data_IF_581447075430
#
_entry.id   IF_581447075430
#
_cell.length_a   1.000
_cell.length_b   1.000
_cell.length_c   1.000
_cell.angle_alpha   90.00
_cell.angle_beta   90.00
_cell.angle_gamma   90.00
#
_symmetry.space_group_name_H-M   'P 1'
#
loop_
_entity.id
_entity.type
_entity.pdbx_description
1 polymer ?
#
# COMPACT_ATOMS: atom_id res chain seq x y z
N UNK A 1 -47.35 -20.95 -35.74
CA UNK A 1 -45.69 -20.63 -36.43
C UNK A 1 -44.95 -21.38 -35.45
N UNK A 2 -44.37 -22.35 -35.58
CA UNK A 2 -43.21 -22.97 -34.63
C UNK A 2 -42.37 -21.88 -34.55
N UNK A 3 -41.58 -21.46 -33.41
CA UNK A 3 -40.52 -20.76 -33.61
C UNK A 3 -38.94 -22.49 -33.85
N UNK A 4 -38.39 -22.26 -35.00
CA UNK A 4 -37.47 -22.88 -35.32
C UNK A 4 -36.18 -22.12 -34.45
N UNK A 5 -35.81 -22.91 -33.45
CA UNK A 5 -34.48 -23.16 -33.17
C UNK A 5 -33.66 -23.19 -33.28
N UNK A 6 -32.94 -21.84 -33.74
CA UNK A 6 -31.61 -21.98 -34.88
C UNK A 6 -30.30 -22.21 -33.70
N UNK A 7 -30.21 -23.82 -33.47
CA UNK A 7 -29.10 -24.44 -32.69
C UNK A 7 -27.65 -23.99 -33.52
N UNK A 8 -27.16 -23.04 -33.25
CA UNK A 8 -25.51 -23.22 -34.36
C UNK A 8 -24.94 -24.24 -33.56
N UNK A 9 -24.53 -24.55 -34.36
CA UNK A 9 -23.00 -25.79 -33.80
C UNK A 9 -22.38 -25.19 -33.44
N UNK A 10 -21.89 -26.25 -32.07
CA UNK A 10 -21.26 -26.04 -30.91
C UNK A 10 -19.84 -25.42 -31.40
N UNK A 11 -19.18 -23.89 -30.32
CA UNK A 11 -17.78 -23.96 -31.28
C UNK A 11 -16.97 -24.43 -29.97
N UNK A 12 -16.01 -24.69 -30.57
CA UNK A 12 -14.68 -25.09 -29.71
C UNK A 12 -13.63 -24.14 -29.59
N UNK A 13 -13.57 -23.52 -27.98
CA UNK A 13 -13.45 -22.56 -27.55
C UNK A 13 -12.06 -22.83 -26.49
N UNK A 14 -11.39 -24.27 -26.63
CA UNK A 14 -9.51 -24.29 -25.98
C UNK A 14 -9.17 -23.55 -27.07
N UNK A 15 -8.31 -23.09 -26.22
CA UNK A 15 -7.08 -22.72 -27.08
C UNK A 15 -6.08 -23.75 -27.86
N UNK A 16 -6.24 -24.89 -27.41
CA UNK A 16 -5.71 -26.14 -28.10
C UNK A 16 -6.77 -26.49 -29.14
N UNK A 17 -7.67 -26.04 -29.57
CA UNK A 17 -8.61 -26.36 -30.04
C UNK A 17 -8.97 -28.53 -30.34
N UNK A 18 -8.77 -28.50 -29.03
CA UNK A 18 -9.10 -30.07 -28.83
C UNK A 18 -10.49 -30.52 -28.14
N UNK A 19 -11.27 -29.38 -28.78
CA UNK A 19 -12.88 -29.93 -28.29
C UNK A 19 -12.79 -30.43 -26.81
N UNK A 20 -12.33 -29.51 -25.68
CA UNK A 20 -12.27 -29.54 -23.97
C UNK A 20 -13.33 -28.82 -23.61
N UNK A 21 -13.68 -27.37 -24.51
CA UNK A 21 -14.49 -26.83 -23.93
C UNK A 21 -15.59 -26.19 -25.28
N UNK A 22 -16.45 -26.90 -25.73
CA UNK A 22 -17.38 -26.61 -26.61
C UNK A 22 -18.53 -25.62 -26.25
N UNK A 23 -18.69 -24.19 -26.79
CA UNK A 23 -19.81 -23.61 -26.60
C UNK A 23 -20.50 -23.01 -27.16
N UNK A 24 -21.90 -23.03 -26.87
CA UNK A 24 -23.89 -23.20 -27.47
C UNK A 24 -24.12 -21.73 -26.86
N UNK A 25 -24.07 -20.50 -27.68
CA UNK A 25 -25.59 -19.50 -27.65
C UNK A 25 -26.08 -19.43 -27.82
N UNK A 26 -27.05 -19.74 -26.11
CA UNK A 26 -28.80 -19.96 -26.23
C UNK A 26 -29.32 -18.78 -26.29
N UNK A 27 -28.74 -17.72 -25.75
CA UNK A 27 -29.81 -16.24 -25.55
C UNK A 27 -28.54 -15.30 -26.36
N UNK A 28 -28.84 -14.73 -27.41
CA UNK A 28 -27.86 -13.46 -27.52
C UNK A 28 -27.88 -12.51 -26.03
N UNK A 29 -26.70 -11.60 -26.39
CA UNK A 29 -25.78 -10.86 -25.63
C UNK A 29 -26.91 -9.45 -25.71
N UNK A 30 -26.83 -8.58 -24.57
CA UNK A 30 -27.70 -7.60 -24.86
C UNK A 30 -26.40 -6.15 -25.21
N UNK A 31 -25.59 -6.87 -25.01
CA UNK A 31 -24.60 -5.53 -25.37
C UNK A 31 -23.30 -6.09 -25.44
N UNK A 32 -22.13 -5.74 -26.36
CA UNK A 32 -21.17 -5.81 -27.26
C UNK A 32 -20.03 -5.92 -25.81
N UNK A 33 -20.10 -5.43 -24.57
CA UNK A 33 -19.30 -6.00 -23.30
C UNK A 33 -19.01 -6.86 -22.93
N UNK A 34 -17.78 -7.16 -22.47
CA UNK A 34 -17.21 -8.55 -22.28
C UNK A 34 -16.31 -8.33 -20.83
N UNK A 35 -16.00 -9.41 -19.87
CA UNK A 35 -15.58 -9.45 -18.87
C UNK A 35 -14.22 -9.67 -18.99
N UNK A 36 -13.10 -9.12 -18.70
CA UNK A 36 -11.36 -9.35 -18.69
C UNK A 36 -10.96 -10.10 -17.51
N UNK A 37 -10.20 -10.65 -17.53
CA UNK A 37 -8.92 -11.61 -16.39
C UNK A 37 -9.14 -10.65 -15.27
N UNK A 38 -9.26 -11.18 -14.43
CA UNK A 38 -9.26 -10.13 -12.45
C UNK A 38 -10.46 -9.48 -12.64
N UNK A 39 -11.66 -9.45 -13.26
CA UNK A 39 -12.87 -8.84 -12.93
C UNK A 39 -14.09 -10.27 -12.15
N UNK A 40 -14.64 -9.74 -11.35
CA UNK A 40 -15.51 -10.34 -10.56
C UNK A 40 -16.42 -10.44 -11.47
N UNK A 41 -16.79 -12.00 -11.86
CA UNK A 41 -17.77 -12.10 -12.82
C UNK A 41 -18.84 -11.91 -12.25
N UNK A 42 -20.54 -11.89 -12.30
CA UNK A 42 -22.01 -12.24 -11.52
C UNK A 42 -22.59 -12.71 -12.64
N UNK A 43 -22.87 -14.52 -12.40
CA UNK A 43 -23.48 -15.42 -13.28
C UNK A 43 -24.89 -15.75 -12.47
N UNK A 44 -25.66 -16.42 -13.50
CA UNK A 44 -26.78 -17.43 -12.81
C UNK A 44 -26.03 -18.73 -14.00
N UNK A 45 -26.21 -20.14 -13.11
CA UNK A 45 -25.44 -21.40 -14.00
C UNK A 45 -26.72 -22.41 -13.68
N UNK A 46 -26.95 -23.51 -14.41
CA UNK A 46 -27.38 -24.59 -14.19
C UNK A 46 -25.99 -25.88 -14.59
N UNK A 47 -25.82 -26.65 -13.78
CA UNK A 47 -24.76 -27.86 -13.92
C UNK A 47 -25.27 -28.91 -13.81
N UNK A 48 -25.54 -29.78 -15.30
CA UNK A 48 -26.07 -31.07 -15.60
C UNK A 48 -24.69 -32.41 -15.75
N UNK A 49 -24.84 -33.29 -15.48
CA UNK A 49 -24.19 -34.35 -15.87
C UNK A 49 -25.13 -34.65 -17.84
N UNK A 50 -24.33 -35.44 -18.70
CA UNK A 50 -25.06 -35.77 -20.03
C UNK A 50 -26.25 -36.20 -20.00
N UNK A 51 -26.30 -37.00 -19.32
CA UNK A 51 -27.99 -37.56 -18.82
C UNK A 51 -28.81 -36.48 -18.44
N UNK A 52 -28.27 -35.28 -18.20
CA UNK A 52 -29.36 -34.47 -18.17
C UNK A 52 -29.71 -34.17 -16.58
N UNK A 53 -29.07 -34.93 -15.69
CA UNK A 53 -28.97 -35.05 -14.17
C UNK A 53 -28.80 -33.84 -13.51
N UNK A 54 -29.15 -32.83 -13.25
CA UNK A 54 -29.28 -31.83 -12.33
C UNK A 54 -27.61 -32.17 -10.87
N UNK A 55 -26.91 -31.86 -11.45
CA UNK A 55 -25.78 -31.54 -9.81
C UNK A 55 -25.72 -30.51 -8.78
N UNK A 56 -25.98 -29.20 -9.93
CA UNK A 56 -25.35 -28.19 -9.08
C UNK A 56 -26.47 -27.22 -9.85
N UNK A 57 -26.87 -26.24 -9.02
CA UNK A 57 -27.57 -24.58 -9.61
C UNK A 57 -27.61 -23.83 -8.50
N UNK A 58 -27.30 -22.46 -9.24
CA UNK A 58 -27.14 -20.58 -8.42
C UNK A 58 -29.14 -20.62 -8.49
N UNK A 59 -29.95 -21.42 -9.36
CA UNK A 59 -31.05 -20.69 -9.55
C UNK A 59 -31.90 -21.56 -8.45
N UNK A 60 -31.84 -22.60 -8.23
CA UNK A 60 -32.50 -23.42 -6.86
C UNK A 60 -31.98 -22.61 -5.67
N UNK A 61 -30.94 -22.21 -5.73
CA UNK A 61 -30.61 -21.52 -4.53
C UNK A 61 -31.40 -20.09 -4.30
N UNK A 62 -31.82 -19.53 -5.61
CA UNK A 62 -32.50 -18.24 -5.19
C UNK A 62 -31.04 -17.18 -5.19
N UNK A 63 -30.14 -17.21 -5.11
CA UNK A 63 -28.53 -16.29 -4.93
C UNK A 63 -27.48 -16.57 -6.27
N UNK A 64 -27.53 -15.17 -7.26
CA UNK A 64 -26.26 -15.17 -8.35
C UNK A 64 -24.97 -15.86 -7.59
N UNK A 65 -24.07 -16.44 -8.36
CA UNK A 65 -22.67 -16.60 -7.99
C UNK A 65 -21.46 -15.50 -8.61
N UNK A 66 -20.47 -15.51 -8.02
CA UNK A 66 -19.78 -14.55 -8.88
C UNK A 66 -18.82 -15.00 -7.93
N UNK A 67 -17.37 -15.08 -8.71
CA UNK A 67 -15.95 -15.55 -8.89
C UNK A 67 -15.07 -14.07 -9.32
N UNK A 68 -13.70 -13.99 -9.23
CA UNK A 68 -12.91 -13.64 -9.87
C UNK A 68 -12.47 -14.60 -11.49
N UNK A 69 -12.75 -13.98 -12.17
CA UNK A 69 -12.55 -14.52 -13.84
C UNK A 69 -10.87 -14.39 -14.48
N UNK A 70 -10.51 -15.86 -14.37
CA UNK A 70 -9.04 -16.00 -14.71
C UNK A 70 -7.94 -16.42 -13.85
N UNK A 71 -8.57 -17.17 -12.57
CA UNK A 71 -7.73 -17.23 -11.49
C UNK A 71 -8.15 -18.08 -10.58
N UNK A 72 -8.43 -19.19 -11.66
CA UNK A 72 -8.26 -20.69 -11.33
C UNK A 72 -9.65 -20.80 -9.56
N UNK A 73 -10.54 -19.85 -9.64
CA UNK A 73 -11.11 -19.87 -8.56
C UNK A 73 -12.40 -20.77 -8.66
N UNK A 74 -12.57 -21.17 -10.23
CA UNK A 74 -13.55 -22.28 -10.71
C UNK A 74 -12.87 -22.96 -11.59
N UNK A 75 -13.77 -24.21 -12.25
CA UNK A 75 -12.92 -25.29 -13.26
C UNK A 75 -12.63 -24.28 -14.36
N UNK A 76 -11.34 -24.74 -15.18
CA UNK A 76 -10.68 -24.48 -16.23
C UNK A 76 -11.67 -23.90 -17.43
N UNK A 77 -13.26 -24.31 -17.73
CA UNK A 77 -14.10 -24.68 -18.57
C UNK A 77 -14.09 -23.47 -18.34
N UNK A 78 -14.75 -22.74 -16.77
CA UNK A 78 -15.43 -22.00 -16.77
C UNK A 78 -14.54 -20.57 -17.27
N UNK A 79 -13.13 -20.60 -17.00
CA UNK A 79 -12.46 -19.38 -16.61
C UNK A 79 -12.51 -19.08 -18.28
N UNK A 80 -12.46 -20.01 -19.16
CA UNK A 80 -12.38 -20.20 -20.46
C UNK A 80 -13.78 -19.88 -21.17
N UNK A 81 -14.92 -20.10 -20.61
CA UNK A 81 -16.01 -20.26 -21.12
C UNK A 81 -16.21 -18.56 -20.87
N UNK A 82 -16.35 -17.95 -19.70
CA UNK A 82 -17.29 -16.60 -19.06
C UNK A 82 -16.45 -16.09 -19.87
N UNK A 83 -14.79 -16.10 -20.04
CA UNK A 83 -13.98 -15.24 -20.82
C UNK A 83 -14.61 -14.65 -22.29
N UNK A 84 -15.21 -15.76 -22.87
CA UNK A 84 -15.78 -15.09 -24.17
C UNK A 84 -17.16 -14.65 -24.54
N UNK A 85 -17.82 -14.63 -22.59
CA UNK A 85 -19.16 -13.98 -22.94
C UNK A 85 -19.42 -12.90 -23.19
N UNK A 86 -20.57 -12.52 -23.25
CA UNK A 86 -20.95 -10.73 -22.89
C UNK A 86 -22.30 -10.15 -22.43
N UNK A 87 -22.60 -9.35 -21.94
CA UNK A 87 -22.94 -8.72 -20.99
C UNK A 87 -24.78 -9.50 -21.74
N UNK A 88 -25.35 -10.00 -21.06
CA UNK A 88 -26.52 -10.82 -21.10
C UNK A 88 -26.54 -11.73 -21.82
N UNK A 89 -25.57 -12.38 -22.03
CA UNK A 89 -25.40 -13.98 -22.77
C UNK A 89 -26.25 -14.81 -22.24
N UNK A 90 -26.37 -15.69 -22.55
CA UNK A 90 -27.21 -17.45 -21.96
C UNK A 90 -26.18 -18.46 -22.61
N UNK A 91 -24.94 -18.67 -22.14
CA UNK A 91 -24.57 -19.97 -23.11
C UNK A 91 -24.48 -21.39 -22.56
N UNK A 92 -24.60 -22.05 -23.42
CA UNK A 92 -24.50 -24.00 -23.12
C UNK A 92 -22.50 -23.95 -23.22
N UNK A 93 -21.96 -24.47 -22.14
CA UNK A 93 -20.45 -25.24 -22.38
C UNK A 93 -20.70 -26.79 -22.08
N UNK A 94 -20.20 -27.18 -22.99
CA UNK A 94 -20.26 -28.94 -23.01
C UNK A 94 -18.39 -29.00 -22.26
N UNK A 95 -17.77 -29.48 -21.07
CA UNK A 95 -16.80 -29.79 -20.80
C UNK A 95 -16.09 -30.84 -20.52
N UNK A 96 -15.11 -31.41 -21.34
CA UNK A 96 -14.43 -32.64 -20.87
C UNK A 96 -13.78 -32.55 -19.47
N UNK A 97 -13.76 -34.14 -19.15
CA UNK A 97 -13.27 -33.99 -17.57
C UNK A 97 -11.90 -33.15 -17.19
N UNK A 98 -10.93 -33.18 -18.25
CA UNK A 98 -9.66 -32.72 -18.27
C UNK A 98 -9.64 -31.50 -18.09
N UNK A 99 -11.16 -30.53 -18.67
CA UNK A 99 -11.42 -29.25 -18.11
C UNK A 99 -11.97 -28.92 -16.75
N UNK A 100 -12.54 -29.53 -16.73
CA UNK A 100 -13.53 -29.83 -15.33
C UNK A 100 -12.55 -31.14 -13.94
N UNK A 101 -13.22 -31.69 -13.61
CA UNK A 101 -12.92 -32.52 -12.40
C UNK A 101 -11.65 -33.34 -12.44
N UNK A 102 -11.28 -33.74 -13.66
CA UNK A 102 -10.80 -34.94 -14.72
C UNK A 102 -10.73 -36.25 -13.68
N UNK A 103 -10.11 -37.31 -13.94
CA UNK A 103 -9.99 -38.10 -12.88
C UNK A 103 -10.34 -38.87 -11.74
N UNK A 104 -10.39 -37.63 -10.71
CA UNK A 104 -10.92 -38.16 -9.65
C UNK A 104 -12.71 -38.01 -9.91
N UNK A 105 -13.18 -36.64 -10.23
CA UNK A 105 -14.29 -36.82 -10.35
C UNK A 105 -14.23 -35.41 -9.37
N UNK A 106 -15.53 -35.13 -8.61
CA UNK A 106 -15.29 -34.35 -7.31
C UNK A 106 -16.91 -34.68 -6.48
N UNK A 107 -16.47 -34.94 -5.58
CA UNK A 107 -17.59 -35.58 -4.43
C UNK A 107 -18.38 -36.86 -5.00
N UNK A 108 -19.18 -37.24 -4.22
CA UNK A 108 -20.35 -38.27 -4.83
C UNK A 108 -21.09 -38.31 -5.96
N UNK A 109 -21.69 -36.82 -6.53
CA UNK A 109 -22.46 -36.24 -7.71
C UNK A 109 -21.58 -36.44 -8.39
N UNK A 110 -20.20 -36.43 -9.04
CA UNK A 110 -19.56 -36.01 -9.96
C UNK A 110 -18.19 -37.26 -10.26
N UNK A 111 -18.85 -38.12 -11.13
CA UNK A 111 -17.96 -39.52 -11.00
C UNK A 111 -16.69 -39.40 -12.06
N UNK A 112 -15.72 -40.01 -11.73
CA UNK A 112 -14.09 -40.21 -12.89
C UNK A 112 -14.88 -39.58 -14.17
N UNK A 113 -14.15 -39.02 -14.84
CA UNK A 113 -13.67 -38.45 -16.13
C UNK A 113 -15.48 -37.84 -16.66
N UNK A 114 -15.61 -37.59 -15.66
CA UNK A 114 -16.97 -37.40 -16.39
C UNK A 114 -16.98 -35.47 -16.98
N UNK A 115 -18.01 -35.56 -17.98
CA UNK A 115 -18.54 -34.60 -18.74
C UNK A 115 -19.70 -34.05 -18.40
N UNK A 116 -19.42 -32.69 -18.05
CA UNK A 116 -20.26 -31.68 -17.81
C UNK A 116 -20.89 -30.69 -18.26
N UNK A 117 -22.06 -30.48 -18.35
CA UNK A 117 -23.00 -29.77 -19.54
C UNK A 117 -23.24 -27.96 -18.33
N UNK A 118 -22.90 -27.27 -18.57
CA UNK A 118 -23.01 -25.80 -17.82
C UNK A 118 -24.46 -25.02 -18.77
N UNK A 119 -25.23 -24.44 -18.17
CA UNK A 119 -26.05 -23.15 -18.68
C UNK A 119 -25.71 -22.13 -18.03
N UNK A 120 -24.95 -20.79 -18.90
CA UNK A 120 -24.24 -20.15 -17.64
C UNK A 120 -25.02 -18.41 -18.52
N UNK A 121 -25.05 -17.53 -17.43
CA UNK A 121 -26.37 -16.87 -17.66
C UNK A 121 -25.04 -15.66 -17.11
N UNK A 122 -24.41 -14.72 -18.24
CA UNK A 122 -24.04 -13.73 -17.62
C UNK A 122 -24.53 -12.27 -17.61
N UNK A 123 -24.42 -11.50 -16.01
CA UNK A 123 -25.03 -10.29 -15.41
C UNK A 123 -24.21 -9.27 -15.60
N UNK A 124 -23.65 -9.30 -15.12
CA UNK A 124 -22.23 -7.93 -14.82
C UNK A 124 -21.31 -8.50 -14.31
N UNK A 125 -20.23 -7.69 -14.48
CA UNK A 125 -18.94 -7.48 -13.26
C UNK A 125 -18.38 -6.73 -12.45
N UNK A 126 -17.72 -7.08 -11.73
CA UNK A 126 -17.50 -5.33 -11.35
C UNK A 126 -15.50 -5.48 -11.13
N UNK A 127 -14.67 -4.70 -11.41
CA UNK A 127 -13.12 -4.47 -11.26
C UNK A 127 -12.67 -3.85 -10.19
N UNK A 128 -11.51 -4.85 -9.69
CA UNK A 128 -10.79 -4.16 -8.39
C UNK A 128 -9.64 -3.18 -8.83
N UNK A 129 -9.64 -2.40 -8.55
CA UNK A 129 -8.83 -1.00 -8.85
C UNK A 129 -7.69 -0.40 -7.32
N UNK A 130 -7.96 -1.47 -6.95
CA UNK A 130 -7.32 -1.40 -5.26
C UNK A 130 -5.64 -1.79 -5.45
N UNK A 131 -4.93 -1.06 -4.97
CA UNK A 131 -3.45 -1.55 -5.32
C UNK A 131 -3.25 -2.84 -4.76
N UNK A 132 -3.64 -3.16 -3.76
CA UNK A 132 -3.52 -4.39 -2.74
C UNK A 132 -4.30 -5.90 -3.79
N UNK A 133 -5.27 -5.28 -4.19
CA UNK A 133 -6.42 -6.53 -5.08
C UNK A 133 -7.63 -7.01 -4.19
N UNK A 134 -7.71 -5.80 -3.00
CA UNK A 134 -8.35 -6.22 -1.56
C UNK A 134 -10.05 -5.60 -1.72
N UNK A 135 -10.72 -5.16 -2.92
CA UNK A 135 -12.21 -4.91 -2.99
C UNK A 135 -12.22 -3.69 -2.43
N UNK A 136 -11.67 -2.72 -2.12
CA UNK A 136 -11.63 -1.43 -1.68
C UNK A 136 -11.23 -0.41 -2.98
N UNK A 137 -11.42 -0.34 -4.07
CA UNK A 137 -11.48 0.43 -5.22
C UNK A 137 -12.46 -0.14 -6.03
N UNK A 138 -13.43 -0.14 -5.92
CA UNK A 138 -14.59 -1.23 -7.10
C UNK A 138 -15.08 -0.44 -8.06
N UNK A 139 -14.54 -0.51 -9.55
CA UNK A 139 -14.96 0.17 -10.81
C UNK A 139 -16.44 -1.18 -11.37
N UNK A 140 -17.18 -0.09 -11.76
CA UNK A 140 -18.15 -0.51 -12.85
C UNK A 140 -18.43 0.32 -14.18
N UNK A 141 -18.07 -0.38 -15.13
CA UNK A 141 -18.05 1.03 -16.44
C UNK A 141 -19.44 1.37 -16.62
N UNK A 142 -19.72 2.55 -17.19
CA UNK A 142 -21.06 2.65 -17.72
C UNK A 142 -20.78 3.03 -19.55
N UNK A 143 -19.94 4.02 -19.61
CA UNK A 143 -19.71 3.91 -20.79
C UNK A 143 -17.80 3.98 -21.59
N UNK A 144 -17.55 2.82 -22.23
CA UNK A 144 -16.44 2.96 -22.56
C UNK A 144 -15.91 4.26 -22.85
N UNK A 145 -14.58 4.05 -22.81
CA UNK A 145 -13.49 5.46 -23.51
C UNK A 145 -13.12 5.35 -24.44
N UNK A 146 -12.58 6.21 -25.56
CA UNK A 146 -12.13 6.04 -26.81
C UNK A 146 -10.33 6.08 -26.47
N UNK A 147 -9.81 5.05 -27.83
CA UNK A 147 -8.61 5.23 -27.54
C UNK A 147 -7.89 3.90 -26.81
N UNK A 148 -7.02 3.94 -27.23
CA UNK A 148 -5.55 3.09 -26.32
C UNK A 148 -5.27 3.46 -25.06
N UNK A 149 -4.56 4.36 -25.06
CA UNK A 149 -3.91 4.88 -24.19
C UNK A 149 -4.62 5.87 -22.88
N UNK A 150 -4.18 5.56 -21.64
CA UNK A 150 -4.13 6.01 -20.27
C UNK A 150 -3.74 7.20 -19.78
N UNK A 151 -3.52 7.93 -18.76
CA UNK A 151 -2.90 8.52 -17.73
C UNK A 151 -1.64 7.69 -17.25
N UNK A 152 -0.82 8.41 -17.12
CA UNK A 152 0.55 7.75 -16.29
C UNK A 152 0.69 8.78 -15.40
N UNK A 153 1.57 7.98 -14.23
CA UNK A 153 2.08 8.97 -13.11
C UNK A 153 2.51 10.38 -13.40
N UNK A 154 1.74 10.98 -12.72
CA UNK A 154 2.53 12.74 -12.72
C UNK A 154 1.78 13.29 -14.52
N UNK A 155 0.76 12.67 -15.29
CA UNK A 155 0.09 12.97 -15.60
C UNK A 155 -1.09 14.13 -15.61
N UNK A 156 -1.52 15.29 -16.06
CA UNK A 156 -2.43 16.24 -16.17
C UNK A 156 -3.76 15.66 -16.74
N UNK A 157 -4.59 15.83 -15.61
CA UNK A 157 -5.75 14.91 -16.10
C UNK A 157 -7.21 15.82 -15.68
N UNK A 158 -8.37 16.18 -16.53
CA UNK A 158 -9.19 17.15 -16.67
C UNK A 158 -10.62 15.87 -16.27
N UNK A 159 -10.82 16.06 -15.29
CA UNK A 159 -11.91 15.59 -14.76
C UNK A 159 -13.59 15.65 -14.12
N UNK A 160 -14.65 14.78 -14.06
CA UNK A 160 -15.97 15.49 -13.98
C UNK A 160 -16.17 14.24 -13.22
N UNK A 161 -16.67 14.35 -11.86
CA UNK A 161 -17.08 13.59 -11.07
C UNK A 161 -18.08 14.06 -10.12
N UNK A 162 -18.76 13.32 -9.58
CA UNK A 162 -20.18 13.55 -8.88
C UNK A 162 -19.98 12.55 -7.32
N UNK A 163 -19.65 13.00 -6.28
CA UNK A 163 -19.70 12.06 -4.97
C UNK A 163 -21.32 11.70 -4.26
N UNK A 164 -21.02 11.02 -3.86
CA UNK A 164 -22.33 9.98 -3.01
C UNK A 164 -22.02 9.83 -2.06
N UNK A 165 -22.58 9.86 -1.02
CA UNK A 165 -23.00 9.17 0.43
C UNK A 165 -24.03 8.69 0.55
N UNK A 166 -24.66 7.40 0.75
CA UNK A 166 -25.45 6.81 1.28
C UNK A 166 -27.36 7.38 0.33
N UNK A 167 -26.48 7.25 -1.20
CA UNK A 167 -27.31 8.12 -2.68
C UNK A 167 -27.29 9.33 -2.40
N UNK A 168 -27.02 10.05 -1.72
CA UNK A 168 -27.09 11.56 -1.42
C UNK A 168 -25.84 12.24 -2.28
N UNK A 169 -25.99 12.92 -2.64
CA UNK A 169 -24.92 13.99 -3.86
C UNK A 169 -23.85 14.76 -3.00
N UNK A 170 -23.05 14.48 -2.10
CA UNK A 170 -22.44 15.82 -1.89
C UNK A 170 -21.46 16.24 -2.26
N UNK A 171 -21.12 16.33 -3.54
CA UNK A 171 -20.16 16.75 -4.54
C UNK A 171 -20.68 16.74 -6.01
N UNK A 172 -19.89 17.57 -6.93
CA UNK A 172 -20.34 17.60 -8.25
C UNK A 172 -19.17 19.04 -8.80
N UNK A 173 -18.36 18.60 -9.79
CA UNK A 173 -17.21 19.39 -9.62
C UNK A 173 -16.23 18.82 -11.25
N UNK A 174 -16.11 19.72 -11.98
CA UNK A 174 -15.00 19.86 -12.95
C UNK A 174 -13.19 20.10 -12.56
N UNK A 175 -12.20 19.64 -12.22
CA UNK A 175 -11.11 19.39 -11.45
C UNK A 175 -9.94 19.06 -12.27
N UNK A 176 -8.57 20.04 -12.90
CA UNK A 176 -8.26 19.35 -13.20
C UNK A 176 -6.99 19.41 -12.49
N UNK A 177 -6.23 18.23 -12.29
CA UNK A 177 -4.95 17.93 -11.22
C UNK A 177 -3.91 17.08 -12.20
N UNK A 178 -3.23 17.04 -11.24
CA UNK A 178 -1.72 16.49 -11.89
C UNK A 178 -1.76 14.92 -10.67
N UNK A 179 -1.73 13.61 -11.47
CA UNK A 179 -1.92 12.38 -11.07
C UNK A 179 -0.75 12.06 -10.01
N UNK A 180 -1.07 11.85 -8.39
CA UNK A 180 -0.07 11.72 -7.87
C UNK A 180 -0.25 12.71 -6.85
N UNK A 181 -0.59 14.23 -7.50
CA UNK A 181 -0.80 15.57 -6.18
C UNK A 181 -2.59 15.53 -6.38
N UNK A 182 -3.10 15.16 -6.22
CA UNK A 182 -4.72 15.23 -6.46
C UNK A 182 -5.25 15.85 -5.12
N UNK A 183 -4.81 15.81 -4.07
CA UNK A 183 -5.09 16.03 -2.33
C UNK A 183 -4.33 17.59 -2.36
N UNK A 184 -4.01 18.27 -3.43
CA UNK A 184 -3.56 19.64 -3.39
C UNK A 184 -4.99 20.17 -3.66
N UNK A 185 -5.91 19.49 -4.10
CA UNK A 185 -7.14 20.16 -4.94
C UNK A 185 -8.33 19.92 -4.93
N UNK A 186 -7.99 18.87 -3.05
CA UNK A 186 -8.95 17.95 -2.02
C UNK A 186 -9.61 16.95 -3.07
N UNK A 187 -8.96 16.25 -3.95
CA UNK A 187 -9.23 15.12 -4.60
C UNK A 187 -8.75 14.19 -3.87
N UNK A 188 -9.47 13.60 -3.15
CA UNK A 188 -9.42 12.04 -2.62
C UNK A 188 -8.53 10.72 -3.45
N UNK A 189 -7.91 10.12 -2.62
CA UNK A 189 -6.70 9.44 -2.93
C UNK A 189 -7.35 8.30 -3.98
N UNK A 190 -8.30 7.48 -3.81
CA UNK A 190 -8.60 6.64 -4.82
C UNK A 190 -9.09 7.45 -6.04
N UNK A 191 -9.63 8.61 -5.87
CA UNK A 191 -9.68 9.03 -7.15
C UNK A 191 -8.88 9.42 -8.14
N UNK A 192 -7.57 9.95 -7.12
CA UNK A 192 -6.25 10.02 -7.81
C UNK A 192 -5.37 8.28 -8.43
N UNK A 193 -6.03 7.75 -7.90
CA UNK A 193 -5.49 5.61 -8.23
C UNK A 193 -6.45 5.54 -9.68
N UNK A 194 -7.86 6.03 -9.26
CA UNK A 194 -8.56 5.03 -10.52
C UNK A 194 -9.06 6.04 -12.06
N UNK A 195 -8.30 6.88 -12.02
CA UNK A 195 -8.40 7.85 -13.19
C UNK A 195 -7.09 7.41 -14.33
N UNK A 196 -5.81 6.65 -13.71
CA UNK A 196 -5.07 5.79 -14.35
C UNK A 196 -5.43 5.07 -15.16
N UNK A 197 -6.59 4.22 -15.06
CA UNK A 197 -7.04 3.38 -15.71
C UNK A 197 -8.45 3.84 -16.73
N UNK A 198 -8.59 5.06 -16.57
CA UNK A 198 -9.43 5.50 -17.48
C UNK A 198 -8.73 5.93 -18.85
N UNK A 199 -9.79 5.71 -19.89
CA UNK A 199 -9.64 5.80 -21.15
C UNK A 199 -10.47 7.87 -21.55
N UNK A 200 -9.89 8.31 -22.68
CA UNK A 200 -10.77 9.43 -22.69
C UNK A 200 -12.26 9.14 -22.83
N UNK A 201 -12.90 9.87 -22.99
CA UNK A 201 -14.34 10.57 -22.68
C UNK A 201 -14.74 8.84 -21.75
N UNK A 202 -13.98 7.98 -21.04
CA UNK A 202 -14.67 6.79 -20.15
C UNK A 202 -15.26 7.80 -19.28
N UNK A 203 -16.51 7.01 -18.70
CA UNK A 203 -17.65 7.71 -17.57
C UNK A 203 -17.43 6.21 -16.85
N UNK A 204 -17.64 5.80 -15.49
CA UNK A 204 -17.81 4.93 -14.71
C UNK A 204 -18.25 4.93 -13.49
N UNK A 205 -18.93 4.44 -12.71
CA UNK A 205 -19.28 4.10 -11.72
C UNK A 205 -17.95 3.61 -10.74
N UNK A 206 -17.65 4.24 -9.73
CA UNK A 206 -16.32 4.08 -8.40
C UNK A 206 -16.77 3.76 -7.28
N UNK A 207 -17.27 2.66 -6.35
CA UNK A 207 -17.23 2.33 -5.16
C UNK A 207 -15.59 2.62 -4.36
N UNK A 208 -15.33 3.61 -3.20
CA UNK A 208 -14.29 3.60 -2.91
C UNK A 208 -14.42 3.71 -1.26
N UNK A 209 -13.51 2.57 -0.58
CA UNK A 209 -13.69 2.37 0.72
C UNK A 209 -13.17 3.15 1.42
N UNK A 210 -13.27 3.41 2.89
CA UNK A 210 -12.60 4.78 3.96
C UNK A 210 -11.16 4.87 3.33
N UNK A 211 -10.47 4.16 3.44
CA UNK A 211 -8.82 4.18 3.52
C UNK A 211 -8.39 4.50 2.47
N UNK A 212 -8.98 5.25 1.35
CA UNK A 212 -8.96 5.40 -0.02
C UNK A 212 -10.19 6.82 -0.16
N UNK A 213 -10.48 7.19 1.01
CA UNK A 213 -11.36 8.15 0.66
C UNK A 213 -10.92 9.37 1.56
N UNK A 214 -11.95 9.60 2.39
CA UNK A 214 -11.81 10.55 4.20
C UNK A 214 -11.34 10.01 5.43
N UNK A 215 -10.84 8.36 5.45
CA UNK A 215 -10.59 7.72 6.46
C UNK A 215 -11.43 7.77 7.71
N UNK A 216 -10.49 7.24 8.52
CA UNK A 216 -11.36 7.18 9.69
C UNK A 216 -11.81 8.52 10.31
N UNK A 217 -10.88 9.71 9.87
CA UNK A 217 -11.02 11.36 10.70
C UNK A 217 -12.94 11.23 9.71
N UNK A 218 -13.33 11.21 8.79
CA UNK A 218 -14.21 11.47 7.79
C UNK A 218 -14.14 13.25 6.96
N UNK A 219 -15.13 13.21 7.17
CA UNK A 219 -15.48 15.06 6.07
C UNK A 219 -16.41 15.48 6.26
N UNK A 220 -16.30 16.65 7.78
CA UNK A 220 -17.04 17.87 8.63
C UNK A 220 -17.42 18.61 7.20
N UNK A 221 -17.03 19.01 6.38
CA UNK A 221 -17.68 19.85 5.48
C UNK A 221 -18.89 19.07 4.57
N UNK A 222 -18.55 17.96 4.09
CA UNK A 222 -19.66 16.99 3.32
C UNK A 222 -20.79 15.67 4.43
N UNK A 223 -20.64 16.52 5.93
CA UNK A 223 -20.84 15.52 6.63
C UNK A 223 -20.88 14.06 6.44
N UNK A 224 -19.51 13.79 5.76
CA UNK A 224 -18.99 12.69 5.79
C UNK A 224 -18.72 11.76 6.79
N UNK A 225 -19.02 10.43 7.53
CA UNK A 225 -18.66 10.09 9.36
C UNK A 225 -17.19 9.29 8.88
N UNK A 226 -16.72 9.37 9.91
CA UNK A 226 -15.19 8.34 9.88
C UNK A 226 -15.68 6.76 9.28
N UNK A 227 -14.34 6.36 8.53
CA UNK A 227 -14.99 5.28 8.27
C UNK A 227 -15.63 5.22 7.17
N UNK A 228 -16.69 5.80 6.22
CA UNK A 228 -17.41 6.04 5.40
C UNK A 228 -17.05 5.24 4.01
N UNK A 229 -17.63 4.31 3.18
CA UNK A 229 -17.44 4.10 2.23
C UNK A 229 -18.22 5.15 0.92
N UNK A 230 -17.75 5.45 -0.15
CA UNK A 230 -17.94 6.73 -1.01
C UNK A 230 -18.71 6.01 -2.05
N UNK A 231 -19.41 6.41 -3.01
CA UNK A 231 -19.32 6.44 -4.50
C UNK A 231 -19.52 7.44 -5.24
N UNK A 232 -18.55 7.32 -6.47
CA UNK A 232 -18.74 8.59 -7.55
C UNK A 232 -18.76 7.98 -8.98
N UNK A 233 -19.34 8.95 -9.46
CA UNK A 233 -19.24 8.75 -11.06
C UNK A 233 -18.65 9.69 -10.86
N UNK A 234 -17.64 8.99 -11.77
CA UNK A 234 -16.25 9.98 -13.00
C UNK A 234 -16.56 9.63 -14.28
N UNK A 235 -15.76 10.79 -14.91
CA UNK A 235 -15.91 11.14 -16.52
C UNK A 235 -14.62 11.66 -16.74
N UNK A 236 -13.65 10.57 -17.41
CA UNK A 236 -12.26 11.33 -17.65
C UNK A 236 -12.37 12.27 -18.74
N UNK A 237 -12.52 13.48 -18.72
CA UNK A 237 -12.85 14.69 -19.95
C UNK A 237 -11.63 14.79 -20.70
N UNK A 238 -10.36 14.81 -20.28
CA UNK A 238 -9.10 15.10 -20.86
C UNK A 238 -7.77 14.52 -20.11
N UNK A 239 -6.74 13.78 -20.59
CA UNK A 239 -5.28 13.75 -20.31
C UNK A 239 -4.41 14.21 -21.36
N UNK A 240 -3.08 15.08 -20.25
CA UNK A 240 -1.48 14.88 -21.44
C UNK A 240 -0.86 13.77 -20.32
N UNK A 241 0.00 12.80 -20.79
CA UNK A 241 0.74 12.32 -20.01
C UNK A 241 1.51 13.02 -19.57
N UNK A 242 2.60 12.80 -18.38
CA UNK A 242 3.94 13.55 -17.99
C UNK A 242 4.63 12.38 -19.03
N UNK A 243 5.95 12.82 -19.38
CA UNK A 243 7.09 12.33 -20.04
C UNK A 243 7.87 11.69 -18.79
N UNK A 244 7.91 10.47 -19.68
CA UNK A 244 8.79 9.37 -18.86
C UNK A 244 10.57 10.18 -18.77
N UNK A 245 10.85 9.95 -17.14
CA UNK A 245 12.05 9.91 -16.81
C UNK A 245 12.95 9.75 -17.91
N UNK A 246 13.16 8.50 -18.59
CA UNK A 246 14.09 7.91 -19.65
C UNK A 246 14.30 8.63 -20.71
N UNK A 247 13.22 9.27 -20.83
CA UNK A 247 12.80 10.10 -22.48
C UNK A 247 13.05 11.91 -22.47
N UNK A 248 13.61 12.38 -20.96
CA UNK A 248 14.39 13.38 -20.44
C UNK A 248 15.85 13.36 -20.84
N UNK A 249 16.66 14.54 -21.41
CA UNK A 249 17.52 14.51 -21.36
C UNK A 249 18.07 15.52 -20.12
N UNK A 250 19.44 15.68 -20.10
CA UNK A 250 20.34 15.98 -18.60
C UNK A 250 19.61 17.35 -18.26
N UNK A 251 19.65 18.16 -19.53
CA UNK A 251 18.90 20.13 -18.77
C UNK A 251 17.68 19.76 -18.69
N UNK A 252 16.86 18.80 -19.39
CA UNK A 252 15.67 18.58 -18.77
C UNK A 252 15.15 17.97 -17.27
N UNK A 253 15.44 17.49 -16.91
CA UNK A 253 15.79 16.51 -15.76
C UNK A 253 16.40 17.57 -14.85
N UNK A 254 17.13 18.48 -14.85
CA UNK A 254 17.78 19.84 -13.90
C UNK A 254 16.30 20.69 -14.31
N UNK A 255 16.19 20.73 -15.16
CA UNK A 255 14.57 21.65 -14.76
C UNK A 255 13.45 21.12 -14.14
N UNK A 256 12.98 19.91 -14.47
CA UNK A 256 12.13 19.80 -13.73
C UNK A 256 12.38 19.64 -12.18
N UNK A 257 13.88 18.96 -12.15
CA UNK A 257 13.91 19.13 -10.79
C UNK A 257 14.06 20.48 -10.26
N UNK A 258 14.35 21.34 -10.35
CA UNK A 258 14.50 22.78 -9.79
C UNK A 258 12.21 23.38 -9.81
N UNK A 259 11.90 23.12 -10.58
CA UNK A 259 10.07 22.56 -10.79
C UNK A 259 9.64 22.02 -8.95
N UNK A 260 10.15 20.99 -9.73
CA UNK A 260 9.61 20.15 -7.94
C UNK A 260 9.86 20.68 -6.54
N UNK A 261 11.93 21.07 -6.81
CA UNK A 261 11.40 22.15 -5.88
C UNK A 261 10.94 23.08 -5.38
N UNK A 262 10.37 24.04 -6.31
CA UNK A 262 9.37 25.02 -6.25
C UNK A 262 8.19 24.49 -5.41
N UNK A 263 7.66 23.13 -6.40
CA UNK A 263 6.01 23.30 -5.89
C UNK A 263 6.19 22.57 -4.19
N UNK A 264 7.47 21.76 -4.19
CA UNK A 264 7.44 21.02 -2.76
C UNK A 264 8.08 22.41 -1.67
N UNK A 265 8.36 23.07 -2.15
CA UNK A 265 8.50 24.48 -0.82
C UNK A 265 7.02 25.57 -1.30
N UNK A 266 6.25 25.40 -1.83
CA UNK A 266 5.08 25.60 -1.88
C UNK A 266 3.83 24.76 -1.02
N UNK A 267 4.18 23.68 -1.56
CA UNK A 267 3.64 22.66 -0.64
C UNK A 267 3.56 22.77 0.91
N UNK A 268 4.83 22.63 1.44
CA UNK A 268 5.09 23.00 2.86
C UNK A 268 4.64 24.07 3.30
N UNK A 269 4.65 25.48 2.09
CA UNK A 269 3.98 26.41 2.89
C UNK A 269 2.92 26.29 3.47
N UNK A 270 2.14 25.72 2.50
CA UNK A 270 0.77 25.50 2.53
C UNK A 270 0.10 23.88 3.59
N UNK A 271 0.96 23.73 4.43
CA UNK A 271 1.02 22.53 5.50
C UNK A 271 0.78 21.19 4.96
N UNK A 272 1.10 21.02 3.56
CA UNK A 272 1.23 19.76 2.91
C UNK A 272 2.20 19.05 2.33
N UNK A 273 2.51 18.84 3.82
CA UNK A 273 3.62 17.70 3.59
C UNK A 273 3.67 16.56 3.34
N UNK A 274 3.31 15.76 3.29
CA UNK A 274 3.19 14.87 2.52
C UNK A 274 3.29 14.95 0.87
N UNK A 275 2.66 15.86 0.32
CA UNK A 275 2.39 16.27 -1.01
C UNK A 275 4.02 17.06 -1.41
N UNK A 276 4.78 17.78 -0.03
CA UNK A 276 5.71 18.38 0.01
C UNK A 276 6.94 17.23 -0.58
N UNK A 277 6.88 16.17 0.45
CA UNK A 277 7.85 15.43 -0.01
C UNK A 277 7.73 14.79 -1.24
N UNK A 278 6.72 14.24 -1.90
CA UNK A 278 6.40 13.22 -2.59
C UNK A 278 7.08 14.13 -4.01
N UNK A 279 7.23 15.45 -3.98
CA UNK A 279 7.98 16.75 -4.51
C UNK A 279 9.07 16.51 -4.86
N UNK A 280 9.49 16.63 -3.34
CA UNK A 280 11.50 16.34 -3.34
C UNK A 280 11.50 15.12 -3.32
N UNK A 281 11.30 14.15 -3.57
CA UNK A 281 11.45 12.79 -3.63
C UNK A 281 11.05 12.96 -5.46
N UNK A 282 10.68 13.41 -6.58
CA UNK A 282 10.69 14.08 -7.77
C UNK A 282 12.31 14.44 -7.95
N UNK A 283 12.60 15.22 -7.13
CA UNK A 283 13.92 15.65 -7.35
C UNK A 283 14.73 14.49 -7.59
N UNK A 284 15.04 13.83 -6.64
CA UNK A 284 16.02 12.51 -6.51
C UNK A 284 16.29 11.63 -7.36
N UNK A 285 15.02 11.48 -7.72
CA UNK A 285 14.09 10.29 -8.67
C UNK A 285 14.35 10.84 -10.44
N UNK A 286 14.88 12.71 -10.50
CA UNK A 286 15.11 12.99 -11.77
C UNK A 286 16.79 13.39 -12.15
N UNK A 287 17.39 13.00 -10.61
CA UNK A 287 19.05 13.10 -10.77
C UNK A 287 20.06 12.28 -10.11
N UNK A 288 19.51 11.28 -8.98
CA UNK A 288 20.53 10.50 -8.34
C UNK A 288 21.31 9.55 -9.36
N UNK A 289 20.76 9.35 -10.53
CA UNK A 289 21.66 8.63 -11.61
C UNK A 289 22.08 8.98 -13.08
N UNK A 290 21.99 10.63 -12.74
CA UNK A 290 22.20 11.29 -14.03
C UNK A 290 23.71 11.63 -13.86
N UNK A 291 24.19 11.10 -14.82
CA UNK A 291 26.00 11.33 -15.02
C UNK A 291 26.44 12.28 -16.21
N UNK A 292 25.50 12.59 -16.77
CA UNK A 292 25.67 13.78 -17.93
C UNK A 292 25.98 14.76 -18.04
N UNK A 293 25.48 15.61 -16.98
CA UNK A 293 25.64 17.05 -16.62
C UNK A 293 27.59 17.28 -16.68
N UNK A 294 27.92 18.82 -17.03
CA UNK A 294 28.76 19.44 -16.95
C UNK A 294 28.99 19.91 -15.81
N UNK A 295 30.16 20.34 -15.48
CA UNK A 295 30.69 21.55 -14.41
C UNK A 295 29.92 22.12 -13.52
N UNK A 296 29.08 23.24 -13.73
CA UNK A 296 28.12 24.14 -13.10
C UNK A 296 26.70 23.22 -12.87
N UNK A 297 26.83 22.45 -13.92
CA UNK A 297 25.00 21.49 -13.81
C UNK A 297 24.92 20.89 -12.74
N UNK A 298 26.52 20.25 -12.90
CA UNK A 298 26.83 18.91 -11.37
C UNK A 298 26.57 19.66 -10.14
N UNK A 299 27.08 20.49 -10.09
CA UNK A 299 27.09 21.69 -8.88
C UNK A 299 25.95 22.43 -8.47
N UNK A 300 24.95 22.35 -9.36
CA UNK A 300 23.81 22.90 -9.58
C UNK A 300 22.86 21.37 -9.16
N UNK A 301 23.08 19.97 -9.63
CA UNK A 301 22.82 19.16 -9.45
C UNK A 301 22.54 18.93 -7.39
N UNK A 302 24.25 18.63 -7.50
CA UNK A 302 24.13 18.55 -5.71
C UNK A 302 23.62 19.42 -4.86
N UNK A 303 23.69 20.71 -5.49
CA UNK A 303 22.73 21.80 -4.33
C UNK A 303 21.26 21.22 -4.52
N UNK A 304 20.78 21.09 -5.57
CA UNK A 304 19.41 20.29 -5.74
C UNK A 304 19.04 18.75 -4.80
N UNK A 305 19.89 18.03 -4.84
CA UNK A 305 19.88 16.97 -4.49
C UNK A 305 19.87 16.84 -2.63
N UNK A 306 20.70 18.08 -2.37
CA UNK A 306 21.33 18.69 -1.28
C UNK A 306 19.74 19.16 -0.49
N UNK A 307 19.87 19.95 -0.69
CA UNK A 307 18.00 20.87 -0.76
C UNK A 307 16.67 19.56 -0.52
N UNK A 308 16.70 19.03 -1.12
CA UNK A 308 15.57 17.91 -1.33
C UNK A 308 15.77 17.05 -0.16
N UNK A 309 16.58 16.63 -0.05
CA UNK A 309 16.60 15.28 1.46
C UNK A 309 16.40 16.60 2.57
N UNK A 310 17.13 17.71 2.60
CA UNK A 310 17.52 18.47 3.97
C UNK A 310 15.86 19.03 3.66
N UNK A 311 14.99 19.07 2.91
CA UNK A 311 13.56 19.80 3.14
C UNK A 311 12.73 18.40 3.34
N UNK A 312 13.14 17.30 2.89
CA UNK A 312 12.28 15.69 2.61
C UNK A 312 12.59 15.52 5.21
N UNK A 313 13.78 15.93 5.41
CA UNK A 313 13.89 15.83 6.26
C UNK A 313 13.29 16.68 7.31
N UNK A 314 12.75 18.19 6.66
CA UNK A 314 11.61 19.03 7.37
C UNK A 314 10.66 18.48 7.62
N UNK A 315 10.41 18.18 6.17
CA UNK A 315 8.56 17.97 6.41
C UNK A 315 8.26 16.42 7.29
N UNK A 316 9.43 15.52 7.67
CA UNK A 316 9.05 14.44 8.27
C UNK A 316 9.13 14.79 9.67
N UNK A 317 9.86 16.00 10.18
CA UNK A 317 9.76 16.51 11.24
C UNK A 317 8.60 17.16 11.91
N UNK A 318 8.27 17.69 10.51
CA UNK A 318 6.80 18.61 11.03
C UNK A 318 5.84 17.31 11.08
N UNK A 319 5.80 16.23 10.56
CA UNK A 319 4.73 14.71 10.37
C UNK A 319 5.16 13.97 11.66
N UNK A 320 6.06 14.59 12.65
CA UNK A 320 6.75 13.54 13.78
C UNK A 320 7.42 11.96 13.28
N UNK A 321 7.72 12.05 12.01
CA UNK A 321 8.33 10.95 11.35
C UNK A 321 9.68 10.88 11.59
N UNK A 322 9.88 10.53 12.90
CA UNK A 322 11.87 10.66 13.18
C UNK A 322 12.28 9.99 12.21
N UNK A 323 12.27 8.41 11.52
CA UNK A 323 12.78 7.31 11.21
C UNK A 323 13.11 8.23 10.12
N UNK A 324 12.08 8.41 9.35
CA UNK A 324 12.14 8.73 7.50
C UNK A 324 13.01 10.56 7.67
N UNK A 325 12.96 11.22 8.79
CA UNK A 325 13.45 12.60 8.72
C UNK A 325 15.26 11.96 9.37
N UNK A 326 15.66 10.92 9.80
CA UNK A 326 17.24 10.34 10.23
C UNK A 326 17.88 10.41 8.90
N UNK A 327 17.22 9.06 7.96
CA UNK A 327 17.45 8.56 6.81
C UNK A 327 17.54 9.86 5.73
N UNK A 328 16.69 10.83 5.49
CA UNK A 328 16.81 11.82 4.52
C UNK A 328 18.31 13.29 5.09
N UNK A 329 18.37 12.86 6.70
CA UNK A 329 19.57 13.93 6.59
C UNK A 329 20.85 12.90 6.33
N UNK A 330 20.57 11.64 6.62
CA UNK A 330 22.13 10.74 6.06
C UNK A 330 22.47 11.03 4.87
N UNK A 331 21.39 11.14 3.71
CA UNK A 331 21.25 11.20 2.53
C UNK A 331 22.31 12.59 2.15
N UNK A 332 21.55 14.09 3.32
CA UNK A 332 21.99 15.13 2.97
C UNK A 332 23.31 15.50 3.54
N UNK A 333 23.87 14.51 4.35
CA UNK A 333 25.51 14.64 4.77
C UNK A 333 26.08 13.75 4.68
N UNK A 334 26.23 12.28 3.44
CA UNK A 334 26.70 11.64 2.49
C UNK A 334 27.08 13.11 1.26
N UNK A 335 26.03 13.98 0.68
CA UNK A 335 26.43 14.92 -0.13
C UNK A 335 27.51 16.30 0.47
N UNK A 336 27.09 16.66 2.19
CA UNK A 336 27.84 17.66 2.46
C UNK A 336 27.92 17.27 4.10
N UNK A 337 28.74 16.66 4.40
CA UNK A 337 29.17 16.18 5.86
C UNK A 337 29.43 17.15 6.98
N UNK A 338 29.32 18.08 6.19
CA UNK A 338 29.59 19.92 7.20
C UNK A 338 28.12 20.47 7.51
N UNK A 339 27.04 20.04 6.91
CA UNK A 339 25.97 20.64 6.54
C UNK A 339 25.35 20.97 8.28
N UNK A 340 25.37 22.57 8.45
CA UNK A 340 24.49 22.75 9.22
C UNK A 340 22.67 22.46 9.77
N UNK A 341 22.48 22.65 9.12
CA UNK A 341 21.08 22.16 8.87
C UNK A 341 20.65 20.99 8.91
N UNK A 342 21.63 19.54 8.30
CA UNK A 342 21.80 18.35 8.51
C UNK A 342 21.89 18.00 9.63
N UNK A 343 23.03 18.35 10.30
CA UNK A 343 23.13 17.98 11.52
C UNK A 343 22.30 18.39 12.31
N UNK A 344 21.72 19.78 12.06
CA UNK A 344 20.59 19.89 13.56
C UNK A 344 19.16 19.58 13.34
N UNK A 345 18.91 18.99 12.07
CA UNK A 345 17.71 18.13 11.67
C UNK A 345 17.88 16.43 12.56
N UNK A 346 18.86 15.78 12.04
CA UNK A 346 18.86 14.59 12.30
C UNK A 346 19.15 14.78 14.34
N UNK A 347 19.77 15.64 14.44
CA UNK A 347 20.04 15.75 16.14
C UNK A 347 18.35 15.94 16.55
N UNK A 348 17.60 16.41 16.00
CA UNK A 348 16.39 16.75 16.77
C UNK A 348 15.54 15.40 16.05
N UNK A 349 15.82 14.41 14.90
CA UNK A 349 15.20 13.54 14.88
C UNK A 349 14.99 12.12 15.66
N UNK A 350 16.78 12.52 16.03
CA UNK A 350 17.51 11.07 17.29
C UNK A 350 17.24 11.98 18.87
N UNK A 351 16.74 13.06 19.29
CA UNK A 351 15.76 13.31 20.45
C UNK A 351 14.79 12.46 20.10
N UNK A 352 13.70 13.14 19.36
CA UNK A 352 12.23 12.34 19.00
C UNK A 352 12.40 10.93 19.37
N UNK A 353 13.56 9.71 19.04
CA UNK A 353 13.56 8.73 19.02
C UNK A 353 13.98 8.62 20.94
N UNK A 354 14.46 9.09 21.70
CA UNK A 354 15.64 9.00 22.72
C UNK A 354 16.56 8.62 22.40
N UNK A 355 17.45 8.60 21.61
CA UNK A 355 18.71 8.41 21.17
C UNK A 355 19.39 10.08 21.72
N UNK A 356 19.43 10.31 22.33
CA UNK A 356 20.12 11.57 23.06
C UNK A 356 21.55 11.34 23.22
N UNK A 357 22.58 10.14 23.43
CA UNK A 357 23.60 10.52 23.17
C UNK A 357 24.00 10.57 21.88
N UNK A 358 23.18 10.11 20.18
CA UNK A 358 23.70 10.08 19.09
C UNK A 358 23.58 11.55 18.88
N UNK A 359 21.99 12.28 19.17
CA UNK A 359 22.06 13.62 18.90
C UNK A 359 23.01 14.55 19.70
N UNK A 360 23.79 14.30 21.01
CA UNK A 360 24.30 14.73 21.23
C UNK A 360 25.75 15.06 20.23
N UNK A 361 26.09 14.49 19.76
CA UNK A 361 26.99 13.93 18.26
C UNK A 361 27.00 14.55 17.62
N UNK A 362 25.30 14.47 16.99
CA UNK A 362 25.04 15.79 15.91
C UNK A 362 25.44 17.12 16.57
N UNK A 363 24.95 17.47 17.62
CA UNK A 363 24.84 18.83 17.97
C UNK A 363 26.10 19.21 18.55
N UNK A 364 27.20 18.83 18.42
CA UNK A 364 28.44 18.67 19.59
C UNK A 364 29.20 19.05 17.22
N UNK A 365 28.78 18.79 16.78
CA UNK A 365 29.71 18.34 15.44
C UNK A 365 29.43 19.98 14.88
N UNK A 366 27.93 20.16 14.88
CA UNK A 366 27.27 21.14 14.89
C UNK A 366 28.29 22.35 15.40
N UNK A 367 28.41 22.50 16.34
CA UNK A 367 29.00 23.72 17.25
C UNK A 367 30.85 24.01 16.97
N UNK A 368 31.46 22.70 16.90
CA UNK A 368 32.35 22.94 16.14
C UNK A 368 32.31 24.07 14.84
N UNK A 369 31.22 23.65 13.65
CA UNK A 369 31.21 24.54 12.90
C UNK A 369 30.62 26.23 13.47
N UNK A 370 29.76 26.11 14.13
CA UNK A 370 28.74 27.81 14.35
C UNK A 370 29.10 27.51 15.71
N UNK A 371 29.86 27.58 16.53
CA UNK A 371 30.32 28.14 18.24
C UNK A 371 29.29 29.04 19.31
N UNK A 372 28.40 29.64 18.26
CA UNK A 372 27.43 30.64 18.58
C UNK A 372 25.91 30.01 18.37
N UNK A 373 25.85 29.08 17.46
CA UNK A 373 24.28 28.69 17.83
C UNK A 373 23.67 28.06 18.65
N UNK A 374 22.64 29.03 19.46
CA UNK A 374 21.90 29.12 20.32
C UNK A 374 21.04 28.15 20.41
N UNK A 375 20.61 27.22 19.37
CA UNK A 375 19.37 26.48 19.51
C UNK A 375 20.36 24.89 19.84
N UNK A 376 21.10 24.59 18.98
CA UNK A 376 21.85 23.64 19.77
C UNK A 376 22.28 23.89 20.91
N UNK A 377 22.83 24.61 21.40
CA UNK A 377 23.05 24.47 22.72
C UNK A 377 21.97 24.55 23.62
N UNK A 378 20.80 24.98 23.52
CA UNK A 378 19.32 24.66 24.20
C UNK A 378 19.42 23.37 23.81
N UNK A 379 19.41 22.24 22.64
CA UNK A 379 18.97 21.23 22.46
C UNK A 379 20.13 20.01 23.20
N UNK A 380 21.17 20.52 23.59
CA UNK A 380 22.40 19.79 24.33
C UNK A 380 21.85 19.48 25.63
N UNK A 381 21.42 20.85 26.16
CA UNK A 381 20.97 21.23 27.59
C UNK A 381 20.05 20.03 27.89
N UNK A 382 18.70 19.93 26.80
CA UNK A 382 17.98 19.25 26.75
C UNK A 382 18.17 17.73 27.02
N UNK A 383 18.83 17.30 26.39
CA UNK A 383 19.77 15.75 25.83
C UNK A 383 20.18 15.23 26.94
N UNK A 384 21.21 16.54 27.97
CA UNK A 384 21.72 15.68 28.66
C UNK A 384 21.09 15.96 30.02
N UNK A 385 19.99 16.65 30.35
CA UNK A 385 19.20 16.29 31.54
C UNK A 385 18.13 15.17 31.40
N UNK A 386 17.95 14.49 29.79
CA UNK A 386 17.06 13.90 29.71
C UNK A 386 17.45 12.55 29.90
N UNK A 387 19.28 12.47 29.46
CA UNK A 387 20.24 11.11 30.06
C UNK A 387 20.27 10.91 31.39
N UNK A 388 20.46 12.17 32.15
CA UNK A 388 20.57 12.33 33.63
C UNK A 388 19.49 11.53 33.99
N UNK A 389 17.96 12.20 33.88
CA UNK A 389 17.05 11.44 34.01
C UNK A 389 16.50 10.24 34.17
N UNK A 390 16.63 9.98 32.68
CA UNK A 390 16.81 8.11 32.40
C UNK A 390 18.05 7.56 33.50
N UNK A 391 19.04 8.00 33.77
CA UNK A 391 20.25 7.14 34.58
C UNK A 391 19.78 7.51 35.97
N UNK A 392 19.08 8.38 36.34
CA UNK A 392 18.37 8.56 37.81
C UNK A 392 16.94 7.27 38.21
N UNK A 393 16.28 7.21 36.76
CA UNK A 393 15.13 6.20 36.76
C UNK A 393 15.73 4.85 36.91
N UNK A 394 16.44 4.70 35.87
CA UNK A 394 17.30 3.38 35.93
C UNK A 394 17.59 2.84 37.15
N UNK A 395 18.47 3.28 38.21
CA UNK A 395 18.94 3.32 39.11
C UNK A 395 18.18 3.05 39.92
N UNK A 396 16.91 3.99 40.28
CA UNK A 396 15.53 3.36 41.09
C UNK A 396 15.27 2.44 40.79
N UNK A 397 15.12 2.29 39.38
CA UNK A 397 14.16 0.54 38.92
C UNK A 397 15.04 -0.59 39.60
N UNK A 398 16.30 -0.19 39.31
CA UNK A 398 17.18 -1.39 39.54
C UNK A 398 17.25 -1.77 41.27
N UNK A 399 17.10 -0.52 42.27
CA UNK A 399 16.89 -0.73 43.12
C UNK A 399 16.15 -0.87 44.18
N UNK A 400 15.00 -0.70 43.46
CA UNK A 400 13.61 -1.59 43.79
C UNK A 400 13.65 -3.12 43.22
N UNK A 401 14.16 -3.78 42.35
CA UNK A 401 14.34 -4.84 41.90
C UNK A 401 14.91 -5.27 42.86
N UNK A 402 16.53 -5.20 43.25
CA UNK A 402 17.07 -5.46 44.03
C UNK A 402 16.80 -5.89 45.39
N UNK A 403 15.98 -4.68 45.89
CA UNK A 403 15.38 -4.86 47.40
C UNK A 403 14.34 -5.72 46.99
N UNK A 404 13.89 -5.66 45.91
CA UNK A 404 12.68 -7.12 46.33
C UNK A 404 12.83 -8.27 45.77
N UNK A 405 14.08 -8.72 45.58
CA UNK A 405 14.73 -9.94 45.19
C UNK A 405 15.46 -10.24 46.68
N UNK A 406 15.89 -8.82 47.35
CA UNK A 406 16.20 -9.60 48.59
C UNK A 406 15.25 -9.84 49.82
N UNK A 407 14.19 -9.04 49.50
CA UNK A 407 12.91 -9.69 50.44
C UNK A 407 12.66 -10.94 50.26
N UNK A 408 12.53 -11.64 48.52
CA UNK A 408 11.70 -12.44 48.38
C UNK A 408 12.73 -13.91 48.55
N UNK A 409 14.08 -13.46 48.98
CA UNK A 409 15.21 -14.74 49.18
C UNK A 409 15.02 -14.76 50.56
N UNK A 410 14.90 -13.77 51.56
CA UNK A 410 14.83 -13.39 52.78
C UNK A 410 13.66 -14.07 53.45
N UNK A 411 12.36 -14.13 52.81
CA UNK A 411 11.17 -15.12 52.81
C UNK A 411 11.84 -16.03 52.29
N UNK A 412 11.95 -16.69 51.59
CA UNK A 412 12.14 -17.91 50.75
C UNK A 412 13.38 -18.92 52.23
N UNK A 413 13.90 -17.95 52.38
CA UNK A 413 15.05 -18.63 53.90
C UNK A 413 14.26 -18.98 54.98
N UNK A 414 13.24 -17.71 55.35
CA UNK A 414 12.93 -18.16 56.75
C UNK A 414 11.52 -19.05 56.42
N UNK A 415 11.37 -19.26 55.48
CA UNK A 415 10.20 -20.41 55.16
C UNK A 415 10.79 -22.00 55.09
N UNK A 416 12.45 -21.63 54.53
CA UNK A 416 13.18 -23.20 54.57
C UNK A 416 13.48 -23.61 56.39
N UNK A 417 14.08 -22.22 56.68
CA UNK A 417 14.25 -22.70 58.13
C UNK A 417 13.04 -23.00 59.19
N UNK A 418 11.78 -22.61 58.76
CA UNK A 418 10.25 -22.97 59.42
C UNK A 418 9.82 -24.33 58.50
N UNK A 419 10.52 -24.90 57.47
CA UNK A 419 9.92 -26.30 56.92
C UNK A 419 11.39 -27.41 57.68
N UNK A 420 12.39 -26.58 57.73
CA UNK A 420 13.90 -27.26 58.10
C UNK A 420 14.11 -27.47 60.03
N UNK A 421 12.73 -26.97 60.61
CA UNK A 421 12.99 -27.16 62.19
C UNK A 421 11.93 -28.72 62.06
N UNK A 422 11.71 -29.74 61.30
CA UNK A 422 11.37 -31.12 61.02
C UNK A 422 11.98 -32.24 59.98
N UNK A 423 13.51 -32.13 61.20
CA UNK A 423 13.89 -33.41 60.69
C UNK A 423 15.39 -33.03 60.53
N UNK A 424 16.01 -32.86 62.03
CA UNK A 424 17.35 -33.28 62.06
C UNK A 424 18.07 -34.81 61.51
N UNK A 425 18.28 -35.33 60.50
CA UNK A 425 19.47 -36.40 60.19
C UNK A 425 19.92 -36.40 58.94
N UNK A 426 21.57 -36.31 59.02
CA UNK A 426 22.57 -36.56 57.66
C UNK A 426 22.73 -36.25 56.65
N UNK A 427 24.11 -35.61 56.60
CA UNK A 427 24.20 -35.94 55.27
C UNK A 427 25.09 -34.90 53.72
N UNK A 428 26.11 -34.01 54.52
CA UNK A 428 27.24 -34.02 53.29
C UNK A 428 26.86 -33.31 52.13
N UNK A 429 27.89 -32.00 52.03
CA UNK A 429 28.25 -31.19 50.95
C UNK A 429 28.21 -31.45 50.05
N UNK A 430 27.74 -30.33 48.91
CA UNK A 430 28.14 -30.08 47.56
C UNK A 430 27.95 -28.60 47.11
N UNK A 431 29.29 -27.70 47.09
CA UNK A 431 29.10 -26.53 46.84
C UNK A 431 28.67 -25.71 46.02
N UNK A 432 27.52 -24.98 45.65
CA UNK A 432 27.57 -23.97 44.79
C UNK A 432 28.14 -22.61 45.11
N UNK A 433 28.84 -22.53 43.85
CA UNK A 433 30.05 -20.98 43.54
C UNK A 433 28.69 -19.94 42.88
N UNK A 434 28.66 -18.81 44.16
CA UNK A 434 28.47 -17.68 43.95
C UNK A 434 28.20 -16.96 42.74
N UNK A 435 27.28 -16.38 41.51
CA UNK A 435 27.82 -15.99 40.65
C UNK A 435 28.71 -14.40 40.95
N UNK A 436 29.89 -14.47 41.08
CA UNK A 436 30.38 -13.16 40.69
C UNK A 436 30.02 -12.14 39.78
N UNK A 437 29.87 -10.62 39.91
CA UNK A 437 29.96 -10.13 38.90
C UNK A 437 30.88 -9.70 37.92
N UNK A 438 30.31 -10.66 36.82
CA UNK A 438 31.17 -10.11 35.49
C UNK A 438 31.47 -8.46 35.12
N UNK A 439 32.41 -8.04 35.61
CA UNK A 439 32.75 -6.65 34.86
C UNK A 439 33.44 -7.41 33.41
N UNK A 440 32.70 -6.67 32.60
CA UNK A 440 32.87 -6.89 30.86
C UNK A 440 31.87 -6.92 30.24
N UNK A 441 31.48 -5.80 29.90
CA UNK A 441 31.21 -5.82 28.12
C UNK A 441 31.08 -3.94 28.31
N UNK A 442 31.60 -3.40 28.62
CA UNK A 442 31.71 -1.95 28.03
C UNK A 442 33.36 -1.95 27.79
N UNK A 443 33.29 -2.62 26.46
CA UNK A 443 34.30 -2.26 25.54
C UNK A 443 34.45 -0.94 24.97
N UNK A 444 35.08 0.21 25.82
CA UNK A 444 35.92 1.43 25.28
C UNK A 444 36.62 0.87 24.16
N UNK A 445 36.31 1.26 23.06
CA UNK A 445 37.85 1.67 21.79
C UNK A 445 37.60 2.89 21.99
N UNK A 446 38.60 3.54 22.57
CA UNK A 446 39.53 4.57 21.89
C UNK A 446 39.66 5.64 23.16
N UNK A 447 41.63 5.03 23.07
CA UNK A 447 42.79 5.96 23.12
C UNK A 447 44.15 5.25 23.40
N UNK A 448 44.41 4.87 22.69
CA UNK A 448 46.61 5.22 22.67
C UNK A 448 46.63 5.45 21.26
N UNK A 449 47.84 5.89 21.10
CA UNK A 449 48.21 6.71 21.75
C UNK A 449 49.29 7.83 20.35
N UNK A 450 50.06 8.81 20.72
CA UNK A 450 50.38 9.95 19.78
C UNK A 450 50.25 10.38 18.44
#
# INVERSE_FOLDING_TARGET
MTQEETTVAGIDITPKQDGGVIKEILRPATSEEQPTNGDTVIVHYVGTLLDGSEFDSSRSRGEKFSFALGEEKVIKAWDIGVATMKKGELSRFTCKSDYAYGKRGFHDKIGPDATLVFEIELFDWKEDLSPKKDDSIIRRMISKGEGTDTPNDGATVNVHYIGYYEDKQFEDRDVTFVIGEGSAEDVIEGLDIVVKHFKFNEHSTIEIDAKYAYGEEGNAKFNIPPNARLKYDVTLKSFEKAKEIWRMDAKEKLRQAELAKNKGTQYYKSEKYQIAVRQYKKIVSYLENESSLEDDEEVQKKSLLLAAHLNTALCHLKTNDSHHAIQACDKALEIDEQNVKGLFRRGQAKMNENDYKEALGDFNSLLKLEPDNKAAKNHIIICTKKMKDYKEKEKKLYANIFSKYTMENAKNEIEEEKDGNKNEEDDEEEGQELPTPTEGMISEEMEAEK
#
